data_IF_184146666872
#
_entry.id   IF_184146666872
#
_cell.length_a   1.000
_cell.length_b   1.000
_cell.length_c   1.000
_cell.angle_alpha   90.00
_cell.angle_beta   90.00
_cell.angle_gamma   90.00
#
_symmetry.space_group_name_H-M   'P 1'
#
loop_
_entity.id
_entity.type
_entity.pdbx_description
1 polymer ?
#
# COMPACT_ATOMS: atom_id res chain seq x y z
N UNK A 1 64.75 -24.79 50.46
CA UNK A 1 63.23 -25.52 50.06
C UNK A 1 62.49 -25.40 49.16
N UNK A 2 62.19 -26.20 48.48
CA UNK A 2 60.99 -25.68 47.51
C UNK A 2 59.96 -26.15 48.57
N UNK A 3 58.16 -26.03 47.11
CA UNK A 3 57.36 -26.42 46.79
C UNK A 3 56.22 -25.40 47.89
N UNK A 4 55.65 -24.23 47.10
CA UNK A 4 54.71 -24.75 45.59
C UNK A 4 53.30 -24.28 46.27
N UNK A 5 52.75 -22.81 45.51
CA UNK A 5 51.70 -22.81 45.87
C UNK A 5 50.04 -23.19 45.56
N UNK A 6 49.57 -23.33 46.82
CA UNK A 6 47.70 -23.64 46.34
C UNK A 6 46.90 -22.72 45.62
N UNK A 7 47.07 -23.56 44.01
CA UNK A 7 45.93 -22.59 43.09
C UNK A 7 44.81 -22.82 43.58
N UNK A 8 44.04 -21.42 43.57
CA UNK A 8 42.54 -21.67 43.88
C UNK A 8 42.07 -21.32 42.14
N UNK A 9 41.70 -22.17 41.71
CA UNK A 9 41.16 -22.15 40.31
C UNK A 9 39.47 -21.70 40.12
N UNK A 10 39.07 -19.79 40.10
CA UNK A 10 38.40 -19.44 39.86
C UNK A 10 37.86 -19.61 37.97
N UNK A 11 36.96 -20.06 38.07
CA UNK A 11 36.89 -20.39 36.65
C UNK A 11 35.25 -19.17 36.31
N UNK A 12 35.59 -18.02 35.98
CA UNK A 12 34.69 -17.53 35.31
C UNK A 12 34.20 -17.46 33.87
N UNK A 13 32.95 -18.05 33.65
CA UNK A 13 32.51 -17.89 32.30
C UNK A 13 31.93 -16.93 32.49
N UNK A 14 32.72 -15.86 31.03
CA UNK A 14 31.97 -14.80 30.35
C UNK A 14 31.28 -14.91 29.29
N UNK A 15 29.67 -14.84 29.22
CA UNK A 15 29.05 -15.43 28.16
C UNK A 15 29.24 -13.95 27.50
N UNK A 16 29.92 -13.86 26.43
CA UNK A 16 29.47 -12.60 25.37
C UNK A 16 27.95 -12.80 24.22
N UNK A 17 27.15 -12.02 25.30
CA UNK A 17 25.98 -12.18 24.18
C UNK A 17 26.45 -11.11 23.22
N UNK A 18 25.87 -11.99 21.63
CA UNK A 18 25.77 -11.19 20.71
C UNK A 18 24.49 -10.87 20.45
N UNK A 19 24.38 -9.72 20.68
CA UNK A 19 23.54 -9.06 20.18
C UNK A 19 23.01 -9.04 18.20
N UNK A 20 22.51 -9.14 17.91
CA UNK A 20 22.50 -9.11 16.00
C UNK A 20 22.44 -7.71 15.56
N UNK A 21 23.41 -7.28 15.73
CA UNK A 21 23.47 -6.31 14.44
C UNK A 21 22.76 -6.55 13.76
N UNK A 22 21.49 -5.88 13.55
CA UNK A 22 20.82 -5.53 11.88
C UNK A 22 22.03 -4.78 11.52
N UNK A 23 22.13 -5.32 10.35
CA UNK A 23 23.28 -4.84 9.28
C UNK A 23 22.07 -4.24 8.35
N UNK A 24 21.86 -2.18 8.62
CA UNK A 24 21.27 -1.80 7.80
C UNK A 24 22.00 -1.87 6.47
N UNK A 25 21.19 -2.47 5.41
CA UNK A 25 21.57 -2.74 4.11
C UNK A 25 21.43 -0.83 3.83
N UNK A 26 22.46 -0.18 3.34
CA UNK A 26 22.32 0.70 2.65
C UNK A 26 21.45 0.37 1.27
N UNK A 27 20.41 0.86 1.14
CA UNK A 27 19.29 0.10 0.11
C UNK A 27 20.55 0.84 -1.10
N UNK A 28 20.38 0.07 -2.34
CA UNK A 28 21.07 0.33 -3.46
C UNK A 28 20.83 1.97 -3.82
N UNK A 29 21.12 2.57 -4.36
CA UNK A 29 20.35 3.85 -5.12
C UNK A 29 19.52 3.52 -6.25
N UNK A 30 18.73 4.66 -6.44
CA UNK A 30 17.74 4.69 -7.71
C UNK A 30 17.58 5.93 -8.85
N UNK A 31 17.58 5.73 -9.70
CA UNK A 31 17.26 7.27 -11.08
C UNK A 31 15.64 7.85 -10.40
N UNK A 32 15.42 8.77 -10.59
CA UNK A 32 14.37 9.80 -10.35
C UNK A 32 14.19 10.72 -11.53
N UNK A 33 13.26 10.36 -12.83
CA UNK A 33 13.14 11.04 -13.96
C UNK A 33 12.13 12.18 -13.14
N UNK A 34 12.20 13.41 -13.70
CA UNK A 34 11.52 14.56 -13.08
C UNK A 34 11.29 15.43 -14.57
N UNK A 35 10.21 16.22 -15.04
CA UNK A 35 10.08 17.24 -15.86
C UNK A 35 10.77 18.38 -15.75
N UNK A 36 11.22 18.98 -17.00
CA UNK A 36 12.29 20.15 -16.56
C UNK A 36 11.51 21.32 -15.58
N UNK A 37 10.60 21.42 -15.98
CA UNK A 37 9.82 22.79 -15.24
C UNK A 37 9.59 22.20 -13.42
N UNK A 38 9.62 21.04 -13.23
CA UNK A 38 9.91 20.89 -12.11
C UNK A 38 11.13 20.85 -11.44
N UNK A 39 12.06 20.14 -12.44
CA UNK A 39 13.70 20.19 -11.80
C UNK A 39 14.19 21.93 -11.73
N UNK A 40 13.28 23.06 -12.51
CA UNK A 40 14.07 23.99 -12.31
C UNK A 40 13.30 25.03 -11.17
N UNK A 41 12.38 24.45 -10.31
CA UNK A 41 11.84 24.95 -9.40
C UNK A 41 12.92 24.99 -7.94
N UNK A 42 14.14 24.19 -8.80
CA UNK A 42 14.68 23.85 -7.53
C UNK A 42 14.19 22.64 -6.51
N UNK A 43 13.26 22.39 -6.38
CA UNK A 43 12.24 21.48 -5.35
C UNK A 43 13.59 20.34 -5.18
N UNK A 44 14.25 19.43 -5.63
CA UNK A 44 14.41 18.33 -5.93
C UNK A 44 15.54 18.25 -4.81
N UNK A 45 16.35 19.59 -5.58
CA UNK A 45 17.66 19.79 -4.54
C UNK A 45 17.42 19.98 -3.05
N UNK A 46 15.99 20.55 -2.35
CA UNK A 46 15.51 20.62 -1.10
C UNK A 46 14.92 18.94 -0.74
N UNK A 47 13.86 18.50 -1.75
CA UNK A 47 13.79 17.21 -1.40
C UNK A 47 14.48 16.15 -0.82
N UNK A 48 15.23 15.73 -1.81
CA UNK A 48 15.97 14.54 -2.15
C UNK A 48 17.16 14.30 -1.36
N UNK A 49 17.85 15.51 -0.31
CA UNK A 49 18.28 14.76 0.63
C UNK A 49 17.92 14.56 1.54
N UNK A 50 17.04 14.97 1.71
CA UNK A 50 16.24 14.78 3.62
C UNK A 50 15.54 13.54 3.52
N UNK A 51 15.21 13.34 2.13
CA UNK A 51 15.10 11.69 2.63
C UNK A 51 16.52 10.82 2.36
N UNK A 52 17.33 11.17 1.50
CA UNK A 52 18.84 10.97 1.53
C UNK A 52 19.50 10.58 2.69
N UNK A 53 19.76 11.49 3.90
CA UNK A 53 19.72 11.86 5.28
C UNK A 53 19.32 10.61 5.93
N UNK A 54 18.26 10.12 6.08
CA UNK A 54 17.51 10.01 6.98
C UNK A 54 17.44 8.05 6.92
N UNK A 55 17.26 7.92 5.45
CA UNK A 55 17.01 6.65 5.16
C UNK A 55 18.42 6.10 4.39
N UNK A 56 19.36 6.38 4.38
CA UNK A 56 20.92 6.01 3.31
C UNK A 56 20.54 5.73 2.23
N UNK A 57 19.47 5.81 1.53
CA UNK A 57 19.08 5.52 -0.56
C UNK A 57 19.26 7.00 -0.60
N UNK A 58 20.28 6.98 -1.89
CA UNK A 58 20.66 7.88 -2.72
C UNK A 58 19.54 7.82 -4.02
N UNK A 59 19.79 8.72 -4.32
CA UNK A 59 18.17 9.23 -5.85
C UNK A 59 19.30 10.07 -6.35
N UNK A 60 19.90 9.49 -7.77
CA UNK A 60 20.16 10.37 -8.59
C UNK A 60 18.68 10.75 -9.86
N UNK A 61 18.64 12.19 -9.50
CA UNK A 61 17.62 13.09 -10.43
C UNK A 61 18.53 12.95 -11.88
N UNK A 62 17.67 12.42 -13.31
CA UNK A 62 17.94 12.44 -14.22
C UNK A 62 16.76 13.11 -15.01
N UNK A 63 17.07 13.65 -16.22
CA UNK A 63 16.08 14.08 -17.29
C UNK A 63 14.60 13.67 -17.75
N UNK A 64 14.21 14.05 -18.03
CA UNK A 64 12.47 13.36 -18.81
C UNK A 64 13.16 12.24 -20.02
N UNK A 65 13.00 11.59 -19.87
CA UNK A 65 13.49 10.17 -21.84
C UNK A 65 14.57 9.32 -21.22
N UNK A 66 14.80 10.06 -19.95
CA UNK A 66 16.18 9.23 -19.86
C UNK A 66 15.69 7.70 -18.63
N UNK A 67 16.58 6.49 -18.78
CA UNK A 67 15.95 5.41 -18.31
C UNK A 67 15.82 5.42 -16.80
N UNK A 68 15.02 5.45 -16.09
CA UNK A 68 14.55 5.56 -14.55
C UNK A 68 14.08 4.46 -13.92
N UNK A 69 14.27 4.19 -12.57
CA UNK A 69 13.22 3.17 -11.65
C UNK A 69 12.27 4.29 -11.20
N UNK A 70 11.80 5.67 -11.32
CA UNK A 70 10.53 6.35 -10.90
C UNK A 70 10.82 7.60 -11.66
N UNK A 71 9.28 7.75 -11.65
CA UNK A 71 9.15 9.06 -12.33
C UNK A 71 8.39 10.28 -11.60
N UNK A 72 8.41 11.70 -11.58
CA UNK A 72 7.32 12.58 -11.19
C UNK A 72 6.68 12.74 -12.42
N UNK A 73 5.55 12.72 -12.92
CA UNK A 73 4.66 13.12 -13.80
C UNK A 73 3.60 13.82 -13.30
N UNK A 74 2.38 14.35 -14.21
CA UNK A 74 1.05 14.91 -13.92
C UNK A 74 -0.37 14.71 -14.56
N UNK A 75 0.59 13.92 -16.27
CA UNK A 75 -0.42 13.78 -17.03
C UNK A 75 -0.30 11.93 -16.70
N UNK A 76 0.25 11.13 -16.46
CA UNK A 76 0.42 9.73 -16.46
C UNK A 76 -0.10 9.07 -15.37
N UNK A 77 0.02 7.63 -14.92
CA UNK A 77 -0.45 7.13 -13.96
C UNK A 77 0.58 7.06 -12.64
N UNK A 78 -0.16 7.11 -11.39
CA UNK A 78 0.71 6.95 -10.31
C UNK A 78 0.23 7.83 -8.91
N UNK A 79 0.78 7.56 -8.01
CA UNK A 79 0.19 8.15 -7.07
C UNK A 79 0.69 9.36 -6.90
N UNK A 80 -0.59 9.79 -6.24
CA UNK A 80 -0.67 11.15 -6.05
C UNK A 80 0.42 11.69 -4.38
N UNK A 81 0.86 12.68 -4.73
CA UNK A 81 2.09 12.89 -3.99
C UNK A 81 2.11 14.52 -3.36
N UNK A 82 1.61 15.84 -3.93
CA UNK A 82 1.60 17.10 -3.71
C UNK A 82 1.39 17.48 -4.89
N UNK A 83 0.82 19.04 -4.88
CA UNK A 83 -0.26 19.71 -5.98
C UNK A 83 1.10 21.07 -5.91
N UNK A 84 1.25 21.57 -6.64
CA UNK A 84 1.91 22.80 -7.39
C UNK A 84 1.20 23.40 -8.09
N UNK A 85 1.52 24.78 -8.53
CA UNK A 85 0.76 26.16 -9.01
C UNK A 85 0.84 25.09 -10.40
N UNK A 86 1.40 24.06 -11.51
CA UNK A 86 0.80 23.62 -12.32
C UNK A 86 -0.25 22.29 -12.89
N UNK A 87 -0.48 22.05 -10.98
CA UNK A 87 -1.36 21.26 -10.60
C UNK A 87 -1.36 20.17 -10.17
N UNK A 88 -1.49 18.76 -10.68
CA UNK A 88 -1.48 17.64 -9.29
C UNK A 88 0.06 17.21 -9.66
N UNK A 89 1.00 16.59 -8.80
CA UNK A 89 1.97 15.65 -9.00
C UNK A 89 1.71 14.21 -8.68
N UNK A 90 2.14 13.54 -9.16
CA UNK A 90 2.21 11.72 -9.31
C UNK A 90 3.46 11.48 -9.35
N UNK A 91 4.00 10.40 -8.32
CA UNK A 91 4.91 9.44 -8.57
C UNK A 91 4.87 8.60 -8.87
N UNK A 92 5.12 7.64 -10.26
CA UNK A 92 5.33 6.43 -10.77
C UNK A 92 6.55 5.16 -10.30
N UNK A 93 6.35 4.33 -10.44
CA UNK A 93 7.14 3.28 -10.19
C UNK A 93 7.39 2.78 -11.71
N UNK A 94 8.75 3.00 -12.42
CA UNK A 94 8.61 2.73 -13.13
C UNK A 94 9.35 1.11 -13.71
N UNK A 95 10.19 0.70 -12.49
CA UNK A 95 10.73 -0.66 -12.23
C UNK A 95 10.23 -1.12 -10.98
N UNK A 96 9.99 -2.52 -11.16
CA UNK A 96 9.18 -2.52 -10.05
C UNK A 96 9.60 -3.44 -8.83
N UNK A 97 11.13 -3.36 -9.07
CA UNK A 97 11.93 -4.47 -8.38
C UNK A 97 12.87 -4.15 -7.23
N UNK A 98 12.82 -2.48 -6.89
CA UNK A 98 13.78 -1.06 -6.16
C UNK A 98 13.06 -1.02 -4.98
N UNK A 99 13.36 -1.37 -3.99
CA UNK A 99 13.28 -1.03 -2.58
C UNK A 99 13.47 0.25 -2.25
N UNK A 100 14.13 0.78 -2.65
CA UNK A 100 14.05 2.33 -1.97
C UNK A 100 13.42 3.33 -2.74
N UNK A 101 12.36 2.67 -4.15
CA UNK A 101 11.50 2.94 -4.51
C UNK A 101 10.45 3.15 -4.23
N UNK A 102 10.05 2.52 -3.23
CA UNK A 102 8.92 1.96 -2.31
C UNK A 102 9.34 2.52 -1.21
N UNK A 103 10.44 2.81 -0.30
CA UNK A 103 10.59 3.26 0.81
C UNK A 103 10.19 4.77 0.17
N UNK A 104 10.77 5.42 -0.87
CA UNK A 104 10.67 6.60 -1.49
C UNK A 104 9.38 7.42 -1.41
N UNK A 105 8.49 6.47 -2.26
CA UNK A 105 7.22 6.98 -2.31
C UNK A 105 6.54 6.97 -1.01
N UNK A 106 6.28 5.83 -0.11
CA UNK A 106 5.94 5.43 1.57
C UNK A 106 6.59 7.16 2.37
N UNK A 107 7.71 7.28 1.89
CA UNK A 107 8.37 8.48 2.84
C UNK A 107 7.70 9.87 2.26
N UNK A 108 7.29 10.17 1.06
CA UNK A 108 6.49 11.35 0.32
C UNK A 108 4.92 11.65 1.26
N UNK A 109 4.60 10.71 1.67
CA UNK A 109 3.23 10.79 1.77
C UNK A 109 2.92 10.54 3.43
N UNK A 110 4.03 10.06 3.88
CA UNK A 110 4.53 10.74 5.71
C UNK A 110 4.53 11.85 5.76
N UNK A 111 4.20 11.69 7.25
CA UNK A 111 4.20 13.23 7.97
C UNK A 111 5.33 14.01 7.43
N UNK A 112 6.39 13.47 7.82
CA UNK A 112 7.78 14.29 7.55
C UNK A 112 7.78 14.70 6.25
N UNK A 113 7.47 13.88 4.93
CA UNK A 113 7.68 13.87 3.51
C UNK A 113 6.82 14.73 3.42
N UNK A 114 5.18 15.06 3.71
CA UNK A 114 4.56 15.96 3.73
C UNK A 114 5.25 17.16 4.27
N UNK A 115 5.79 17.55 5.08
CA UNK A 115 5.87 18.35 5.84
C UNK A 115 7.25 18.90 5.32
N UNK A 116 8.18 18.51 4.54
CA UNK A 116 9.12 18.78 3.41
C UNK A 116 8.92 19.42 2.72
N UNK A 117 7.89 18.70 1.66
CA UNK A 117 7.45 19.30 0.72
C UNK A 117 6.71 20.37 1.12
N UNK A 118 5.72 20.86 1.94
CA UNK A 118 4.99 21.89 2.21
C UNK A 118 5.50 23.16 2.58
N UNK A 119 6.99 22.62 3.80
CA UNK A 119 8.12 23.97 4.03
C UNK A 119 8.97 23.97 2.61
N UNK A 120 8.93 23.86 1.13
CA UNK A 120 9.61 24.26 0.19
C UNK A 120 8.83 25.20 -0.45
N UNK A 121 9.61 26.64 0.05
CA UNK A 121 9.24 27.87 -0.59
C UNK A 121 10.11 28.72 -1.46
N UNK A 122 9.93 29.35 -2.21
CA UNK A 122 10.62 30.03 -3.16
C UNK A 122 10.11 31.49 -2.61
N UNK A 123 11.52 32.56 -2.93
CA UNK A 123 10.83 33.99 -2.68
C UNK A 123 9.73 34.12 -1.19
N UNK A 124 9.90 33.38 -0.11
CA UNK A 124 9.04 32.97 1.05
C UNK A 124 7.59 32.57 0.61
N UNK A 125 7.27 32.13 -0.56
CA UNK A 125 6.03 31.17 -0.83
C UNK A 125 6.07 30.29 -0.66
N UNK A 126 5.20 29.28 -0.05
CA UNK A 126 5.33 27.55 -0.16
C UNK A 126 4.57 27.38 -1.75
N UNK A 127 5.67 26.81 -2.66
CA UNK A 127 5.25 26.51 -3.86
C UNK A 127 4.49 25.26 -3.74
N UNK A 128 4.48 24.24 -2.88
CA UNK A 128 3.42 23.04 -2.90
C UNK A 128 2.35 22.72 -1.81
N UNK A 129 1.98 22.08 -2.15
CA UNK A 129 0.62 22.07 -1.18
C UNK A 129 0.79 20.01 -0.93
N UNK A 130 0.00 20.08 -0.14
CA UNK A 130 -0.93 18.73 -0.15
C UNK A 130 -1.84 18.26 -0.90
N UNK A 131 -1.95 17.13 -1.59
CA UNK A 131 -3.15 17.02 -2.92
C UNK A 131 -4.32 17.09 -1.54
N UNK A 132 -5.50 18.15 -2.68
CA UNK A 132 -6.93 17.74 -1.82
C UNK A 132 -7.39 16.30 -1.87
N UNK A 133 -8.51 16.26 -1.06
CA UNK A 133 -9.51 14.96 -0.86
C UNK A 133 -9.98 14.62 -2.01
N UNK A 134 -10.02 15.38 -3.05
CA UNK A 134 -10.61 15.68 -4.15
C UNK A 134 -9.51 15.05 -5.37
N UNK A 135 -8.60 15.47 -4.89
CA UNK A 135 -7.14 14.92 -5.84
C UNK A 135 -6.46 13.75 -5.68
N UNK A 136 -6.53 13.83 -4.25
CA UNK A 136 -6.20 12.39 -4.10
C UNK A 136 -6.96 11.06 -4.56
N UNK A 137 -8.35 11.31 -4.49
CA UNK A 137 -9.49 10.17 -4.77
C UNK A 137 -9.43 9.85 -6.83
N UNK A 138 -8.86 10.58 -7.68
CA UNK A 138 -8.24 10.01 -8.71
C UNK A 138 -7.57 8.88 -8.99
N UNK A 139 -7.13 8.55 -8.08
CA UNK A 139 -6.85 7.00 -8.63
C UNK A 139 -7.83 6.23 -7.99
N UNK A 140 -9.15 6.09 -8.57
CA UNK A 140 -10.33 5.70 -8.40
C UNK A 140 -9.79 4.57 -8.58
N UNK A 141 -9.68 3.20 -8.44
CA UNK A 141 -9.17 2.05 -8.90
C UNK A 141 -10.82 1.32 -9.53
N UNK A 142 -11.62 1.52 -11.16
CA UNK A 142 -12.56 0.90 -11.59
C UNK A 142 -12.46 -0.19 -11.75
N UNK A 143 -13.62 -0.80 -12.29
CA UNK A 143 -13.84 -2.32 -12.52
C UNK A 143 -14.67 -2.50 -13.74
N UNK A 144 -14.68 -3.04 -14.96
CA UNK A 144 -15.14 -2.97 -16.34
C UNK A 144 -16.97 -3.95 -15.11
N UNK A 145 -17.98 -3.86 -15.23
CA UNK A 145 -19.12 -4.76 -15.16
C UNK A 145 -20.36 -3.80 -14.69
N UNK A 146 -21.33 -4.38 -14.48
CA UNK A 146 -22.60 -3.53 -14.58
C UNK A 146 -22.78 -3.83 -12.72
N UNK A 147 -22.16 -2.72 -12.43
CA UNK A 147 -22.51 -2.44 -11.01
C UNK A 147 -23.83 -2.69 -10.05
N UNK A 148 -24.83 -2.48 -11.00
CA UNK A 148 -26.28 -2.98 -10.72
C UNK A 148 -26.53 -4.71 -9.92
N UNK A 149 -25.73 -5.28 -11.40
CA UNK A 149 -25.93 -6.60 -11.42
C UNK A 149 -24.75 -7.02 -10.10
N UNK A 150 -23.71 -6.36 -9.74
CA UNK A 150 -22.78 -6.60 -8.35
C UNK A 150 -23.55 -6.26 -7.51
N UNK A 151 -24.26 -5.26 -7.32
CA UNK A 151 -24.79 -5.15 -6.44
C UNK A 151 -26.24 -6.62 -5.44
N UNK A 152 -26.31 -6.71 -6.65
CA UNK A 152 -27.38 -7.85 -6.47
C UNK A 152 -26.69 -9.72 -5.95
N UNK A 153 -25.86 -9.16 -6.61
CA UNK A 153 -25.15 -10.64 -6.72
C UNK A 153 -24.24 -10.18 -5.31
N UNK A 154 -23.88 -9.18 -5.10
CA UNK A 154 -22.65 -9.11 -3.47
C UNK A 154 -23.76 -9.44 -2.05
N UNK A 155 -24.80 -8.68 -2.51
CA UNK A 155 -26.12 -9.29 -1.72
C UNK A 155 -26.32 -10.60 -1.16
N UNK A 156 -27.22 -11.32 -2.23
CA UNK A 156 -26.89 -12.56 -2.93
C UNK A 156 -25.37 -13.96 -2.35
N UNK A 157 -24.41 -13.59 -2.55
CA UNK A 157 -23.31 -14.25 -2.05
C UNK A 157 -22.79 -14.27 -0.80
N UNK A 158 -22.36 -12.86 -0.66
CA UNK A 158 -21.49 -12.38 0.20
C UNK A 158 -22.53 -11.71 1.45
N UNK A 159 -23.70 -11.32 1.16
CA UNK A 159 -24.73 -10.77 2.59
C UNK A 159 -24.82 -11.49 3.88
N UNK A 160 -24.42 -13.19 3.94
CA UNK A 160 -24.81 -13.79 4.91
C UNK A 160 -23.71 -13.37 6.05
N UNK A 161 -22.63 -12.92 5.31
CA UNK A 161 -21.53 -13.01 6.52
C UNK A 161 -21.28 -11.32 6.62
N UNK A 162 -21.18 -10.39 5.30
CA UNK A 162 -20.92 -9.49 5.00
C UNK A 162 -21.90 -8.57 5.22
N UNK A 163 -21.88 -7.42 5.68
CA UNK A 163 -22.92 -5.93 5.81
C UNK A 163 -22.26 -5.69 4.69
N UNK A 164 -23.11 -5.70 3.21
CA UNK A 164 -22.50 -5.64 1.85
C UNK A 164 -23.47 -3.97 1.49
N UNK A 165 -24.48 -3.89 2.23
CA UNK A 165 -25.28 -2.21 2.27
C UNK A 165 -26.37 -2.43 3.39
N UNK A 166 -26.92 -1.20 3.24
CA UNK A 166 -27.96 -1.37 4.10
C UNK A 166 -29.17 -1.89 4.76
N UNK A 167 -29.08 -2.60 3.63
CA UNK A 167 -30.11 -3.94 3.47
C UNK A 167 -29.90 -5.29 5.10
N UNK A 168 -28.41 -5.63 4.26
CA UNK A 168 -28.06 -6.54 4.87
C UNK A 168 -27.49 -6.22 6.32
N UNK A 169 -27.72 -5.25 6.84
CA UNK A 169 -26.90 -4.56 8.21
C UNK A 169 -27.21 -5.64 9.20
N UNK A 170 -28.84 -6.41 9.38
CA UNK A 170 -28.96 -7.23 10.73
C UNK A 170 -28.67 -8.30 10.15
N UNK A 171 -28.56 -8.91 8.95
CA UNK A 171 -28.71 -10.35 8.49
C UNK A 171 -26.51 -11.06 8.36
N UNK A 172 -26.00 -9.85 8.42
CA UNK A 172 -24.79 -10.09 8.05
C UNK A 172 -23.49 -10.40 9.96
N UNK A 173 -22.60 -11.24 9.75
CA UNK A 173 -21.79 -11.44 11.30
C UNK A 173 -21.08 -10.29 11.45
N UNK A 174 -21.72 -9.95 12.70
CA UNK A 174 -20.86 -9.16 13.60
C UNK A 174 -19.41 -8.89 13.64
N UNK A 175 -18.98 -10.25 13.39
CA UNK A 175 -17.17 -10.30 13.14
C UNK A 175 -16.37 -10.44 12.00
N UNK A 176 -16.94 -10.39 10.90
CA UNK A 176 -16.85 -9.80 9.69
C UNK A 176 -17.26 -8.57 9.34
N UNK A 177 -15.60 -8.13 8.97
CA UNK A 177 -16.03 -6.08 8.00
C UNK A 177 -17.19 -5.96 7.33
N UNK A 178 -17.79 -4.92 7.39
CA UNK A 178 -18.71 -4.32 5.96
C UNK A 178 -17.92 -4.40 4.80
N UNK A 179 -18.55 -4.36 3.66
CA UNK A 179 -17.78 -3.55 2.23
C UNK A 179 -17.24 -2.45 2.80
N UNK A 180 -18.01 -1.56 3.10
CA UNK A 180 -17.18 -0.24 3.68
C UNK A 180 -15.98 -0.16 4.39
N UNK A 181 -16.21 -0.63 5.43
CA UNK A 181 -15.02 -0.86 6.00
C UNK A 181 -14.26 -1.27 5.49
N UNK A 182 -13.89 -2.06 4.49
CA UNK A 182 -12.97 -3.11 3.75
C UNK A 182 -12.79 -2.14 3.10
N UNK A 183 -12.97 -1.26 1.97
CA UNK A 183 -13.03 -0.03 0.80
C UNK A 183 -12.49 1.28 1.92
N UNK A 184 -12.27 1.24 3.10
CA UNK A 184 -11.17 2.11 3.77
C UNK A 184 -9.99 1.64 4.03
N UNK A 185 -9.36 0.58 3.78
CA UNK A 185 -8.53 0.13 4.06
C UNK A 185 -7.54 0.31 2.68
N UNK A 186 -5.97 0.52 2.54
CA UNK A 186 -5.45 0.50 1.50
C UNK A 186 -5.22 -0.26 0.70
N UNK A 187 -5.44 -1.56 0.95
CA UNK A 187 -5.50 -2.72 -0.31
C UNK A 187 -6.66 -2.96 -0.51
N UNK A 188 -7.83 -2.32 -0.85
CA UNK A 188 -9.07 -3.14 -0.53
C UNK A 188 -9.26 -3.76 -2.02
N UNK A 189 -8.21 -2.94 -2.76
CA UNK A 189 -8.66 -3.18 -4.23
C UNK A 189 -7.79 -4.74 -4.53
N UNK A 190 -6.80 -4.96 -4.20
CA UNK A 190 -6.46 -6.71 -3.99
C UNK A 190 -7.06 -7.42 -3.14
N UNK A 191 -7.77 -6.67 -2.17
CA UNK A 191 -8.12 -7.96 -0.87
C UNK A 191 -9.62 -8.52 -1.86
N UNK A 192 -10.40 -7.61 -2.96
CA UNK A 192 -11.30 -7.87 -3.23
C UNK A 192 -11.28 -9.18 -4.83
N UNK A 193 -10.38 -8.13 -5.35
CA UNK A 193 -9.80 -8.95 -6.41
C UNK A 193 -9.51 -10.15 -6.15
N UNK A 194 -8.41 -10.77 -5.05
CA UNK A 194 -8.46 -12.01 -4.55
C UNK A 194 -8.93 -13.05 -3.45
N UNK A 195 -10.26 -12.24 -3.04
CA UNK A 195 -11.33 -12.62 -2.06
C UNK A 195 -11.11 -13.90 -2.26
N UNK A 196 -11.27 -14.42 -3.28
CA UNK A 196 -11.34 -16.04 -3.38
C UNK A 196 -10.16 -16.90 -2.79
N UNK A 197 -9.08 -16.31 -2.57
CA UNK A 197 -7.64 -16.82 -2.16
C UNK A 197 -7.50 -16.64 -0.63
N UNK A 198 -8.25 -15.90 -0.38
CA UNK A 198 -8.35 -15.11 1.34
C UNK A 198 -9.01 -16.17 2.05
N UNK A 199 -8.42 -17.04 3.20
CA UNK A 199 -9.24 -17.34 4.01
C UNK A 199 -10.30 -16.05 4.71
N UNK A 200 -11.65 -16.74 4.83
CA UNK A 200 -12.21 -18.42 4.59
C UNK A 200 -12.42 -18.67 3.70
N UNK A 201 -12.72 -17.91 2.61
CA UNK A 201 -13.17 -18.01 0.89
C UNK A 201 -12.77 -18.77 0.10
N UNK A 202 -11.65 -19.41 0.12
CA UNK A 202 -11.19 -20.77 -0.56
C UNK A 202 -12.04 -21.83 -0.27
N UNK A 203 -12.34 -21.97 0.70
CA UNK A 203 -13.34 -23.65 1.52
C UNK A 203 -14.58 -23.36 0.78
N UNK A 204 -15.09 -22.40 0.43
CA UNK A 204 -16.40 -22.53 -0.04
C UNK A 204 -16.98 -21.53 -1.50
N UNK A 205 -16.04 -20.86 -2.10
CA UNK A 205 -15.64 -19.88 -3.61
C UNK A 205 -15.44 -20.87 -4.47
N UNK A 206 -16.18 -20.87 -5.38
CA UNK A 206 -15.63 -21.47 -6.84
C UNK A 206 -15.99 -20.12 -8.28
N UNK A 207 -14.94 -19.60 -8.84
CA UNK A 207 -15.07 -19.14 -10.14
C UNK A 207 -15.15 -20.11 -11.12
N UNK A 208 -15.53 -20.04 -11.62
CA UNK A 208 -15.94 -20.54 -13.41
C UNK A 208 -14.53 -20.55 -14.35
N UNK A 209 -14.10 -21.47 -14.39
CA UNK A 209 -12.49 -21.61 -14.92
C UNK A 209 -11.44 -20.65 -14.67
N UNK A 210 -11.23 -20.44 -13.26
CA UNK A 210 -10.24 -19.78 -12.20
C UNK A 210 -10.14 -21.09 -11.14
N UNK A 211 -10.88 -21.12 -10.93
CA UNK A 211 -10.69 -21.74 -9.42
C UNK A 211 -10.82 -23.06 -9.85
N UNK A 212 -9.92 -24.24 -9.19
CA UNK A 212 -10.17 -25.86 -9.23
C UNK A 212 -11.43 -26.24 -8.66
N UNK A 213 -12.27 -27.38 -8.87
CA UNK A 213 -13.25 -27.93 -8.12
C UNK A 213 -12.49 -28.04 -6.62
N UNK A 214 -13.73 -28.58 -5.64
CA UNK A 214 -13.05 -29.22 -4.53
C UNK A 214 -12.61 -30.29 -4.00
N UNK A 215 -11.62 -30.67 -3.15
CA UNK A 215 -10.86 -32.05 -3.37
C UNK A 215 -12.24 -32.62 -3.07
N UNK A 216 -12.69 -34.40 -3.59
CA UNK A 216 -13.28 -35.01 -2.75
C UNK A 216 -13.62 -35.20 -1.56
N UNK A 217 -12.45 -35.53 -1.14
CA UNK A 217 -12.08 -35.08 0.53
C UNK A 217 -12.15 -34.13 1.48
N UNK A 218 -12.20 -33.07 0.71
CA UNK A 218 -12.25 -31.90 1.47
C UNK A 218 -12.97 -31.22 0.46
N UNK A 219 -14.93 -31.30 0.66
CA UNK A 219 -15.73 -30.80 0.43
C UNK A 219 -16.05 -29.36 1.07
N UNK A 220 -16.79 -28.34 0.34
CA UNK A 220 -17.08 -27.18 0.59
C UNK A 220 -17.81 -27.76 1.97
N UNK A 221 -17.94 -26.69 3.29
CA UNK A 221 -18.56 -26.85 4.01
C UNK A 221 -20.08 -26.30 4.39
N UNK A 222 -19.79 -25.31 3.39
CA UNK A 222 -21.42 -24.56 2.96
C UNK A 222 -22.06 -24.75 1.83
N UNK A 223 -22.83 -24.29 1.49
CA UNK A 223 -23.51 -24.17 0.01
C UNK A 223 -22.39 -23.28 -0.80
N UNK A 224 -21.71 -23.63 -1.77
CA UNK A 224 -20.48 -22.99 -2.86
C UNK A 224 -21.41 -21.59 -2.74
N UNK A 225 -20.32 -20.30 -2.74
CA UNK A 225 -20.71 -19.49 -4.13
C UNK A 225 -20.12 -19.56 -4.98
N UNK A 226 -20.87 -19.44 -6.15
CA UNK A 226 -20.22 -20.09 -7.57
C UNK A 226 -20.38 -18.87 -8.27
N UNK A 227 -19.37 -18.33 -8.66
CA UNK A 227 -19.35 -16.71 -9.82
C UNK A 227 -18.99 -17.56 -11.10
N UNK A 228 -18.98 -16.79 -12.29
CA UNK A 228 -18.38 -16.17 -13.73
C UNK A 228 -17.67 -15.44 -13.36
N UNK A 229 -16.53 -15.08 -14.19
CA UNK A 229 -15.74 -14.02 -14.50
C UNK A 229 -17.01 -13.02 -14.78
N UNK A 230 -17.82 -12.79 -15.29
CA UNK A 230 -18.08 -11.56 -15.74
C UNK A 230 -19.43 -11.19 -14.24
N UNK A 231 -19.64 -11.82 -13.27
CA UNK A 231 -20.09 -12.07 -12.56
C UNK A 231 -19.43 -11.18 -10.93
N UNK A 232 -18.14 -11.81 -11.20
CA UNK A 232 -17.25 -11.22 -10.64
C UNK A 232 -16.52 -9.72 -10.47
N UNK A 233 -16.92 -9.34 -12.30
CA UNK A 233 -16.29 -8.37 -12.64
C UNK A 233 -16.98 -7.22 -12.20
N UNK A 234 -18.66 -7.82 -12.06
CA UNK A 234 -19.85 -7.04 -11.92
C UNK A 234 -19.89 -6.68 -10.84
N UNK A 235 -19.20 -8.09 -9.63
CA UNK A 235 -18.55 -7.32 -8.26
C UNK A 235 -17.94 -6.35 -7.66
N UNK A 236 -16.88 -6.30 -8.59
CA UNK A 236 -16.35 -5.70 -8.12
C UNK A 236 -15.82 -4.41 -8.80
N UNK A 237 -17.22 -3.92 -9.76
CA UNK A 237 -17.70 -2.48 -10.43
C UNK A 237 -18.62 -2.01 -9.50
N UNK A 238 -19.41 -3.02 -8.86
CA UNK A 238 -20.00 -2.16 -7.34
C UNK A 238 -19.24 -1.99 -6.49
N UNK A 239 -18.39 -2.92 -5.92
CA UNK A 239 -17.52 -2.38 -4.72
C UNK A 239 -16.92 -1.13 -4.84
N UNK A 240 -15.89 -0.80 -6.13
CA UNK A 240 -15.48 0.17 -6.34
C UNK A 240 -16.45 1.53 -6.08
N UNK A 241 -17.47 1.47 -6.50
CA UNK A 241 -18.12 2.49 -5.73
C UNK A 241 -19.22 2.56 -4.85
N UNK A 242 -18.69 1.86 -4.06
CA UNK A 242 -19.47 1.26 -2.25
C UNK A 242 -18.17 2.62 -1.79
N UNK A 243 -19.07 3.36 -0.97
CA UNK A 243 -18.30 4.39 -0.45
C UNK A 243 -17.46 3.95 1.08
N UNK A 244 -16.14 4.32 1.12
CA UNK A 244 -15.44 3.82 2.24
C UNK A 244 -16.28 4.21 3.43
N UNK A 245 -15.98 3.46 4.90
CA UNK A 245 -16.77 3.90 6.22
C UNK A 245 -15.69 5.10 6.63
N UNK A 246 -15.74 5.79 7.30
CA UNK A 246 -15.12 6.76 8.30
C UNK A 246 -14.99 5.77 9.43
N UNK A 247 -13.56 5.59 9.37
CA UNK A 247 -13.07 4.86 10.29
C UNK A 247 -11.98 5.89 11.00
N UNK A 248 -12.30 7.03 11.45
CA UNK A 248 -11.68 8.14 12.11
C UNK A 248 -10.58 8.19 11.61
N UNK A 249 -9.29 8.62 13.02
CA UNK A 249 -8.12 8.63 12.59
C UNK A 249 -7.10 7.61 12.76
N UNK A 250 -6.13 7.10 11.84
CA UNK A 250 -5.53 6.15 11.57
C UNK A 250 -5.01 5.76 12.99
N UNK A 251 -5.24 4.41 12.78
CA UNK A 251 -4.91 3.10 13.94
C UNK A 251 -3.37 4.03 14.44
N UNK A 252 -2.81 4.72 15.09
CA UNK A 252 -1.96 4.37 15.94
C UNK A 252 -1.57 3.14 16.40
N UNK A 253 -0.87 1.91 15.85
CA UNK A 253 -0.30 1.11 16.10
C UNK A 253 0.98 1.53 17.45
N UNK A 254 0.65 0.91 18.70
CA UNK A 254 1.25 0.89 19.74
C UNK A 254 2.15 0.02 20.02
#
# INVERSE_FOLDING_TARGET
MRLHPLKLVFVALTALAIAPLHAVHAAEGFRLSAPEALVKTGFLKHLLPRFSLKTGTRIEAVAEGESADASFAQDEEGRAVFSGPSGLWKMQTLTSDHDGVVQFSDWLISDVGQRTITAFAVDGENLFSLPSQEQAAVVEVSFEGDAATGAQLSVLHCGRCHTVNEATRFSALGSTPSFAVLRAMQDWDLRFQSFYLLNPHPAFTQIADVTDPFPIDRPSPIIPLELTIAEFEAILAYVSAVPPADLGAPLKHQ
#
